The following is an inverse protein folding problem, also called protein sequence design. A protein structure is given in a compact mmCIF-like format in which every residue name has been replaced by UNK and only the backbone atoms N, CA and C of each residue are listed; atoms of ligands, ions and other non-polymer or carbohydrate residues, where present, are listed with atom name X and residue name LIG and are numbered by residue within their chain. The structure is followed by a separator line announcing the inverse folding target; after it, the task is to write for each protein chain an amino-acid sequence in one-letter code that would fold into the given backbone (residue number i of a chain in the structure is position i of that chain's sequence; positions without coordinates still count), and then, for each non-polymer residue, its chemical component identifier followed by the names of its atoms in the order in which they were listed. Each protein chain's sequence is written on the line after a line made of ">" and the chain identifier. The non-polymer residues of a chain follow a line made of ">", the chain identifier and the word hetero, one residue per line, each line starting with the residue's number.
data_IF_583791060281
#
_entry.id   IF_583791060281
#
_cell.length_a   1.000
_cell.length_b   1.000
_cell.length_c   1.000
_cell.angle_alpha   90.00
_cell.angle_beta   90.00
_cell.angle_gamma   90.00
#
_symmetry.space_group_name_H-M   'P 1'
#
loop_
_entity.id
_entity.type
_entity.pdbx_description
1 polymer ?
#
# COMPACT_ATOMS: atom_id res chain seq x y z
N UNK A 1 11.73 -23.69 11.31
CA UNK A 1 13.68 -23.69 10.51
C UNK A 1 14.13 -22.58 10.07
N UNK A 2 13.72 -21.55 9.39
CA UNK A 2 13.14 -20.84 8.84
C UNK A 2 13.91 -19.21 10.25
N UNK A 3 13.00 -19.19 10.63
CA UNK A 3 12.98 -18.06 12.11
C UNK A 3 14.08 -18.46 12.53
N UNK A 4 14.62 -19.53 13.14
CA UNK A 4 15.72 -19.81 13.60
C UNK A 4 17.07 -19.45 13.36
N UNK A 5 17.37 -19.79 11.96
CA UNK A 5 18.40 -19.20 11.28
C UNK A 5 18.72 -17.61 11.05
N UNK A 6 17.20 -16.87 10.85
CA UNK A 6 17.42 -15.50 11.37
C UNK A 6 17.30 -14.87 12.11
N UNK A 7 17.60 -15.63 13.46
CA UNK A 7 17.30 -15.55 14.38
C UNK A 7 18.99 -15.38 14.68
N UNK A 8 19.42 -16.49 14.30
CA UNK A 8 21.03 -16.76 14.33
C UNK A 8 21.37 -15.66 13.67
N UNK A 9 21.54 -15.30 12.31
CA UNK A 9 21.82 -14.70 11.83
C UNK A 9 21.57 -12.95 12.47
N UNK A 10 20.58 -12.59 13.05
CA UNK A 10 20.84 -11.15 13.28
C UNK A 10 21.31 -11.13 14.99
N UNK A 11 21.95 -11.76 15.50
CA UNK A 11 22.83 -12.61 16.74
C UNK A 11 24.02 -12.19 16.10
N UNK A 12 24.37 -12.48 15.01
CA UNK A 12 25.66 -13.08 14.89
C UNK A 12 26.06 -11.82 13.59
N UNK A 13 25.47 -11.08 12.71
CA UNK A 13 25.73 -10.06 12.01
C UNK A 13 25.26 -8.54 12.25
N UNK A 14 24.34 -8.38 12.77
CA UNK A 14 23.26 -6.65 13.41
C UNK A 14 24.35 -6.91 14.64
N UNK A 15 25.41 -6.03 14.31
CA UNK A 15 26.36 -5.19 15.23
C UNK A 15 25.33 -3.80 15.17
N UNK A 16 25.13 -4.40 16.79
CA UNK A 16 24.75 -3.44 18.25
C UNK A 16 24.15 -2.07 17.60
N UNK A 17 23.54 -1.66 16.91
CA UNK A 17 22.76 -0.17 16.50
C UNK A 17 21.90 -0.26 17.75
N UNK A 18 22.49 0.24 19.03
CA UNK A 18 21.74 0.47 20.22
C UNK A 18 21.12 1.87 20.19
N UNK A 19 19.92 1.45 20.33
CA UNK A 19 19.27 2.56 20.63
C UNK A 19 19.76 4.05 20.85
N UNK A 20 19.52 4.73 19.32
CA UNK A 20 19.50 6.39 19.44
C UNK A 20 18.26 7.09 19.81
N UNK A 21 17.54 6.44 20.21
CA UNK A 21 16.37 6.54 20.86
C UNK A 21 16.34 6.71 22.40
N UNK A 22 17.44 6.36 23.29
CA UNK A 22 17.31 6.19 24.88
C UNK A 22 16.78 7.24 25.07
N UNK A 23 15.42 7.38 26.15
CA UNK A 23 14.72 8.30 26.68
C UNK A 23 13.25 8.52 26.21
N UNK A 24 13.01 8.20 25.10
CA UNK A 24 11.42 8.20 24.27
C UNK A 24 10.67 7.34 25.29
N UNK A 25 9.70 8.00 25.68
CA UNK A 25 8.43 7.05 26.09
C UNK A 25 7.75 6.39 25.10
N UNK A 26 6.87 4.99 25.13
CA UNK A 26 6.13 5.05 24.40
C UNK A 26 4.59 5.46 24.40
N UNK A 27 4.11 5.59 23.14
CA UNK A 27 2.74 6.33 23.53
C UNK A 27 1.43 5.27 23.43
N UNK A 28 1.49 4.68 24.57
CA UNK A 28 0.32 3.58 24.82
C UNK A 28 -0.85 4.05 24.27
N UNK A 29 -1.22 5.09 24.95
CA UNK A 29 -2.83 5.58 24.89
C UNK A 29 -2.86 5.83 23.32
N UNK A 30 -1.91 6.57 22.72
CA UNK A 30 -2.29 6.72 21.26
C UNK A 30 -2.24 5.49 20.61
N UNK A 31 -1.59 4.45 20.90
CA UNK A 31 -1.28 3.08 20.53
C UNK A 31 -2.53 2.26 20.04
N UNK A 32 -3.38 2.65 21.04
CA UNK A 32 -4.39 2.35 21.13
C UNK A 32 -5.55 2.61 20.49
N UNK A 33 -5.73 4.19 20.97
CA UNK A 33 -7.07 4.70 20.00
C UNK A 33 -6.69 4.58 18.17
N UNK A 34 -5.27 4.57 18.41
CA UNK A 34 -5.07 4.28 16.22
C UNK A 34 -5.60 2.85 16.39
N UNK A 35 -5.07 1.62 17.06
CA UNK A 35 -5.33 0.52 16.54
C UNK A 35 -7.31 0.14 16.83
N UNK A 36 -8.11 0.47 17.94
CA UNK A 36 -9.58 0.55 18.10
C UNK A 36 -10.07 1.49 16.66
N UNK A 37 -9.49 2.36 16.05
CA UNK A 37 -10.18 3.39 15.04
C UNK A 37 -9.66 2.48 13.99
N UNK A 38 -8.66 1.86 13.44
CA UNK A 38 -8.32 0.84 12.28
C UNK A 38 -9.17 0.00 12.44
N UNK A 39 -9.75 -1.08 13.62
CA UNK A 39 -10.64 -2.44 13.60
C UNK A 39 -11.77 -2.01 13.34
N UNK A 40 -12.59 -0.83 14.09
CA UNK A 40 -13.97 -0.10 14.00
C UNK A 40 -13.42 -0.26 12.63
N UNK A 41 -12.96 1.04 11.40
CA UNK A 41 -12.99 0.91 10.16
C UNK A 41 -13.10 -0.51 9.03
N UNK A 42 -12.10 -1.02 9.36
CA UNK A 42 -12.09 -2.38 8.83
C UNK A 42 -13.12 -2.97 8.93
N UNK A 43 -13.72 -3.57 10.26
CA UNK A 43 -15.00 -4.35 10.44
C UNK A 43 -16.15 -3.83 10.08
N UNK A 44 -16.37 -2.30 10.21
CA UNK A 44 -17.34 -1.70 9.53
C UNK A 44 -17.51 -1.58 8.52
N UNK A 45 -16.51 -1.78 7.63
CA UNK A 45 -16.37 -1.74 5.77
C UNK A 45 -17.08 -3.30 5.48
N UNK A 46 -16.20 -3.99 6.13
CA UNK A 46 -16.19 -5.74 6.09
C UNK A 46 -18.42 -6.08 6.36
N UNK A 47 -18.74 -4.96 7.09
CA UNK A 47 -20.20 -5.09 7.22
C UNK A 47 -21.51 -4.17 6.58
N UNK A 48 -20.72 -3.58 5.36
CA UNK A 48 -21.35 -2.28 4.55
C UNK A 48 -22.29 -3.40 3.72
N UNK A 49 -23.42 -3.08 3.33
CA UNK A 49 -23.81 -1.64 3.04
C UNK A 49 -24.88 -1.79 4.55
N UNK A 50 -24.79 -2.54 5.85
CA UNK A 50 -25.73 -2.70 6.67
C UNK A 50 -25.27 -1.29 7.82
N UNK A 51 -26.52 -0.74 8.48
CA UNK A 51 -26.17 0.16 9.26
C UNK A 51 -25.42 0.52 10.25
N UNK A 52 -25.10 -0.84 11.16
CA UNK A 52 -24.09 -1.15 11.92
C UNK A 52 -22.55 -0.82 11.13
N UNK A 53 -22.74 -1.62 10.11
CA UNK A 53 -21.31 -1.14 9.59
C UNK A 53 -20.80 0.17 9.23
N UNK A 54 -22.14 1.29 8.63
CA UNK A 54 -21.99 2.46 8.58
C UNK A 54 -21.50 3.49 9.81
N UNK A 55 -22.43 2.79 10.79
CA UNK A 55 -21.49 3.45 12.77
C UNK A 55 -20.40 2.92 13.08
N UNK A 56 -20.15 1.54 12.54
CA UNK A 56 -18.60 1.41 12.91
C UNK A 56 -17.47 2.04 12.27
N UNK A 57 -18.17 2.65 10.90
CA UNK A 57 -16.89 3.16 10.04
C UNK A 57 -16.62 5.14 10.51
N UNK A 58 -18.08 5.23 10.82
CA UNK A 58 -18.16 6.68 11.70
C UNK A 58 -17.51 6.80 12.92
N UNK A 59 -17.39 5.97 13.93
CA UNK A 59 -16.65 5.42 14.99
C UNK A 59 -15.41 5.16 14.99
N UNK A 60 -14.93 4.42 14.00
CA UNK A 60 -13.08 4.48 13.53
C UNK A 60 -12.80 5.71 13.03
N UNK A 61 -14.18 6.66 12.16
CA UNK A 61 -12.92 7.44 11.00
C UNK A 61 -13.03 8.98 12.87
N UNK A 62 -14.06 8.84 13.58
CA UNK A 62 -13.94 9.69 14.63
C UNK A 62 -12.94 9.43 15.69
N UNK A 63 -12.45 7.93 16.25
CA UNK A 63 -11.50 7.69 16.66
C UNK A 63 -10.41 8.01 16.31
N UNK A 64 -10.07 7.74 14.81
CA UNK A 64 -9.06 8.59 14.05
C UNK A 64 -8.39 9.86 13.85
N UNK A 65 -10.30 10.86 14.02
CA UNK A 65 -9.47 11.97 14.14
C UNK A 65 -9.34 12.50 15.43
N UNK A 66 -10.00 11.89 16.77
CA UNK A 66 -9.17 12.27 18.08
C UNK A 66 -7.59 11.73 17.88
N UNK A 67 -7.14 10.44 17.42
CA UNK A 67 -6.03 10.15 17.30
C UNK A 67 -5.13 11.29 17.20
N UNK A 68 -5.28 11.90 15.88
CA UNK A 68 -4.78 13.26 15.00
C UNK A 68 -4.82 14.18 15.91
N UNK A 69 -5.83 14.07 17.33
CA UNK A 69 -5.67 15.32 17.95
C UNK A 69 -4.80 15.34 19.06
N UNK A 70 -4.68 14.01 19.59
CA UNK A 70 -3.76 13.22 20.31
C UNK A 70 -2.54 13.57 19.95
N UNK A 71 -1.74 13.23 19.23
CA UNK A 71 -0.98 12.90 18.41
C UNK A 71 0.01 14.22 18.08
N UNK A 72 -0.95 15.23 18.22
CA UNK A 72 -0.63 16.53 17.75
C UNK A 72 0.50 17.43 19.30
N UNK A 73 -0.17 16.78 20.61
CA UNK A 73 -0.10 17.08 21.66
C UNK A 73 0.91 16.58 22.82
N UNK A 74 1.01 14.64 21.87
CA UNK A 74 2.17 13.73 22.64
C UNK A 74 3.63 14.60 22.70
N UNK A 75 4.28 14.15 23.86
CA UNK A 75 5.73 14.44 23.79
C UNK A 75 6.49 13.46 22.90
N UNK A 76 6.00 11.88 22.98
CA UNK A 76 6.78 11.12 21.87
C UNK A 76 5.78 10.75 20.76
N UNK A 77 5.02 11.14 19.89
CA UNK A 77 4.09 11.20 19.26
C UNK A 77 4.35 9.83 18.21
N UNK A 78 3.54 8.54 17.98
CA UNK A 78 3.97 7.41 17.16
C UNK A 78 3.93 7.87 15.37
N UNK A 79 3.10 9.14 15.07
CA UNK A 79 3.44 9.68 14.08
C UNK A 79 3.61 11.03 14.37
N UNK A 80 5.40 11.38 13.80
CA UNK A 80 5.39 12.78 14.44
C UNK A 80 4.62 13.98 13.11
N UNK A 81 4.19 14.37 13.06
CA UNK A 81 3.25 15.53 12.54
C UNK A 81 4.11 16.43 12.13
N UNK A 82 5.13 16.64 12.69
CA UNK A 82 6.32 17.96 12.33
C UNK A 82 6.72 17.20 10.73
N UNK A 83 7.36 15.72 11.15
CA UNK A 83 7.62 15.55 10.04
C UNK A 83 6.83 15.94 8.93
N UNK A 84 5.07 15.38 8.43
CA UNK A 84 4.36 15.89 7.28
C UNK A 84 3.86 17.56 7.32
N UNK A 85 4.63 18.30 8.50
CA UNK A 85 4.20 19.58 8.50
C UNK A 85 5.41 20.24 7.79
N UNK A 86 6.45 19.93 8.40
CA UNK A 86 8.12 20.39 7.63
C UNK A 86 8.64 19.58 6.63
N UNK A 87 8.54 18.44 6.22
CA UNK A 87 9.04 17.57 5.10
C UNK A 87 7.95 17.27 4.12
N UNK A 88 7.88 17.97 3.40
CA UNK A 88 7.22 17.65 1.64
C UNK A 88 7.37 16.24 1.18
N UNK A 89 8.78 15.94 1.22
CA UNK A 89 9.49 14.61 0.91
C UNK A 89 8.36 13.88 1.37
N UNK A 90 8.61 13.71 3.06
CA UNK A 90 8.01 12.73 3.70
C UNK A 90 6.57 12.28 3.59
N UNK A 91 5.94 13.22 3.27
CA UNK A 91 4.37 13.91 3.05
C UNK A 91 3.81 13.30 2.16
N UNK A 92 4.19 13.68 1.14
CA UNK A 92 4.14 12.81 -0.29
C UNK A 92 4.29 11.85 -0.81
N UNK A 93 5.37 11.39 -0.28
CA UNK A 93 6.15 10.17 -0.08
C UNK A 93 4.55 8.78 0.20
N UNK A 94 4.48 9.47 1.43
CA UNK A 94 3.82 8.76 2.08
C UNK A 94 1.82 8.19 2.12
N UNK A 95 1.84 9.95 1.29
CA UNK A 95 0.49 10.15 0.23
C UNK A 95 0.47 9.03 -0.61
N UNK A 96 1.73 8.98 -1.60
CA UNK A 96 1.44 8.08 -2.88
C UNK A 96 1.81 6.97 -2.51
N UNK A 97 2.37 6.32 -1.34
CA UNK A 97 1.86 4.74 -0.52
C UNK A 97 0.75 4.67 -0.44
N UNK A 98 -0.02 5.36 0.56
CA UNK A 98 -1.25 5.12 0.84
C UNK A 98 -1.87 5.22 -0.52
N UNK A 99 -1.92 5.85 -1.51
CA UNK A 99 -2.73 5.77 -2.70
C UNK A 99 -2.34 4.54 -3.45
N UNK A 100 -1.21 4.19 -3.79
CA UNK A 100 -0.95 3.29 -4.48
C UNK A 100 -1.19 1.99 -3.97
N UNK A 101 -0.74 1.69 -2.38
CA UNK A 101 -1.39 0.38 -1.89
C UNK A 101 -3.38 0.51 -1.96
N UNK A 102 -3.90 1.54 -1.64
CA UNK A 102 -5.65 1.62 -1.70
C UNK A 102 -5.67 1.01 -3.49
N UNK A 103 -4.68 1.27 -4.49
CA UNK A 103 -5.67 0.41 -5.89
C UNK A 103 -5.05 -0.35 -5.79
N UNK A 104 -4.09 -1.23 -5.16
CA UNK A 104 -3.60 -2.74 -6.06
C UNK A 104 -4.06 -3.41 -5.26
N UNK A 105 -4.26 -3.49 -3.66
CA UNK A 105 -4.04 -4.59 -3.08
C UNK A 105 -5.15 -5.31 -3.21
N UNK A 106 -6.22 -4.79 -3.64
CA UNK A 106 -7.42 -5.70 -4.07
C UNK A 106 -7.35 -7.00 -5.36
N UNK A 107 -6.42 -6.45 -6.07
CA UNK A 107 -5.98 -6.84 -7.52
C UNK A 107 -5.90 -8.34 -7.33
N UNK A 108 -5.07 -8.89 -6.49
CA UNK A 108 -5.20 -10.15 -6.44
C UNK A 108 -6.51 -11.17 -5.69
N UNK A 109 -7.24 -10.75 -4.80
CA UNK A 109 -8.69 -11.04 -4.89
C UNK A 109 -9.19 -11.12 -5.73
N UNK A 110 -9.45 -9.63 -6.75
CA UNK A 110 -10.59 -9.69 -7.76
C UNK A 110 -10.42 -11.14 -9.18
N UNK A 111 -8.73 -10.81 -9.03
CA UNK A 111 -8.13 -12.23 -10.10
C UNK A 111 -8.41 -13.27 -9.61
N UNK A 112 -8.04 -13.55 -8.45
CA UNK A 112 -8.83 -15.08 -8.10
C UNK A 112 -9.93 -15.46 -8.11
N UNK A 113 -11.09 -14.70 -7.91
CA UNK A 113 -12.36 -14.83 -7.83
C UNK A 113 -12.72 -15.17 -8.97
N UNK A 114 -12.09 -14.13 -10.54
CA UNK A 114 -12.34 -13.97 -11.69
C UNK A 114 -11.88 -15.33 -12.12
N UNK A 115 -9.97 -15.62 -11.84
CA UNK A 115 -9.77 -17.23 -12.48
C UNK A 115 -10.69 -18.61 -11.81
N UNK A 116 -11.25 -18.24 -10.85
CA UNK A 116 -11.69 -20.04 -10.13
C UNK A 116 -13.61 -19.51 -10.79
N UNK A 117 -13.86 -18.40 -10.56
CA UNK A 117 -15.55 -18.56 -10.80
C UNK A 117 -15.60 -18.54 -12.35
N UNK A 118 -15.25 -17.36 -12.96
CA UNK A 118 -15.67 -17.20 -14.33
C UNK A 118 -14.58 -18.16 -15.60
N UNK A 119 -13.26 -18.14 -15.52
CA UNK A 119 -12.65 -19.18 -16.09
C UNK A 119 -12.64 -20.77 -15.42
N UNK A 120 -13.17 -20.74 -13.87
CA UNK A 120 -13.28 -21.90 -13.70
C UNK A 120 -11.59 -22.89 -13.37
N UNK A 121 -11.04 -22.15 -13.65
CA UNK A 121 -9.68 -22.84 -13.24
C UNK A 121 -9.51 -23.16 -11.44
N UNK A 122 -8.67 -24.34 -11.05
CA UNK A 122 -8.40 -24.62 -10.26
C UNK A 122 -7.80 -23.38 -8.87
N UNK A 123 -7.91 -23.54 -7.85
CA UNK A 123 -7.46 -23.14 -6.75
C UNK A 123 -5.66 -22.82 -7.19
N UNK A 124 -5.14 -24.30 -7.45
CA UNK A 124 -3.40 -23.98 -7.41
C UNK A 124 -3.29 -23.67 -8.96
N UNK A 125 -3.78 -23.78 -10.22
CA UNK A 125 -3.49 -22.89 -11.22
C UNK A 125 -3.74 -21.08 -10.94
N UNK A 126 -4.82 -21.09 -10.58
CA UNK A 126 -4.83 -19.46 -10.06
C UNK A 126 -4.07 -19.09 -9.05
N UNK A 127 -3.49 -19.21 -8.44
CA UNK A 127 -2.03 -19.56 -7.54
C UNK A 127 -0.95 -19.06 -8.14
N UNK A 128 -0.80 -19.97 -9.26
CA UNK A 128 0.65 -20.27 -10.23
C UNK A 128 0.46 -18.78 -11.19
N UNK A 129 -0.82 -18.21 -11.98
CA UNK A 129 -1.06 -16.96 -12.45
C UNK A 129 -0.43 -15.98 -11.20
N UNK A 130 -1.33 -16.26 -10.13
CA UNK A 130 -1.20 -14.82 -9.21
C UNK A 130 0.16 -14.26 -8.96
N UNK A 131 0.89 -15.41 -8.86
CA UNK A 131 2.26 -15.46 -8.03
C UNK A 131 3.18 -14.74 -9.15
N UNK A 132 2.92 -14.04 -10.30
CA UNK A 132 3.80 -13.80 -11.46
C UNK A 132 3.86 -12.25 -11.22
N UNK A 133 3.17 -11.84 -10.83
CA UNK A 133 3.16 -9.95 -10.22
C UNK A 133 4.11 -10.15 -8.70
N UNK A 134 4.07 -10.85 -8.58
CA UNK A 134 5.16 -10.94 -6.95
C UNK A 134 6.38 -11.15 -7.32
N UNK A 135 6.52 -12.59 -8.46
CA UNK A 135 8.13 -12.53 -9.14
C UNK A 135 8.74 -11.60 -9.51
N UNK A 136 7.78 -10.75 -10.22
CA UNK A 136 8.25 -9.88 -11.47
C UNK A 136 8.51 -8.55 -10.31
N UNK A 137 7.99 -8.28 -9.65
CA UNK A 137 8.22 -7.22 -8.58
C UNK A 137 9.62 -7.71 -7.59
N UNK A 138 9.46 -8.58 -7.16
CA UNK A 138 10.86 -9.32 -6.73
C UNK A 138 12.18 -9.57 -7.47
N UNK A 139 12.14 -9.82 -9.08
CA UNK A 139 13.14 -9.86 -9.71
C UNK A 139 13.62 -8.54 -9.84
N UNK A 140 12.63 -7.21 -9.79
CA UNK A 140 12.99 -6.42 -10.60
C UNK A 140 13.12 -4.91 -9.70
N UNK A 141 12.67 -4.98 -7.97
CA UNK A 141 13.13 -4.17 -7.03
C UNK A 141 14.59 -3.77 -6.37
N UNK A 142 15.76 -4.72 -6.66
CA UNK A 142 17.09 -4.28 -6.74
C UNK A 142 17.59 -3.26 -7.48
N UNK A 143 17.12 -3.52 -9.12
CA UNK A 143 17.41 -2.58 -9.82
C UNK A 143 16.67 -1.27 -9.89
N UNK A 144 15.42 -1.49 -9.41
CA UNK A 144 14.81 -0.11 -9.27
C UNK A 144 15.36 0.91 -8.10
N UNK A 145 15.92 -0.03 -7.02
CA UNK A 145 16.59 0.62 -5.90
C UNK A 145 17.74 1.22 -6.28
N UNK A 146 18.79 0.35 -6.98
CA UNK A 146 19.92 0.95 -7.32
C UNK A 146 19.68 2.09 -8.68
N UNK A 147 18.85 1.92 -9.27
CA UNK A 147 18.19 3.32 -10.73
C UNK A 147 17.97 4.06 -9.42
N UNK A 148 17.21 4.58 -8.44
CA UNK A 148 16.82 5.45 -7.31
C UNK A 148 18.04 5.95 -6.69
N UNK A 149 19.18 5.37 -6.64
CA UNK A 149 20.55 6.07 -6.01
C UNK A 149 20.77 7.03 -7.18
N UNK A 150 20.89 7.18 -8.45
CA UNK A 150 21.02 8.03 -9.19
C UNK A 150 20.18 8.46 -9.97
N UNK A 151 19.24 8.58 -10.04
CA UNK A 151 17.72 9.27 -10.55
C UNK A 151 16.74 9.33 -9.71
N UNK A 152 16.88 11.02 -9.98
CA UNK A 152 15.37 11.07 -8.84
C UNK A 152 14.44 10.00 -7.99
N UNK A 153 13.91 9.97 -7.33
CA UNK A 153 13.29 8.55 -6.99
C UNK A 153 11.58 9.41 -7.44
N UNK A 154 11.42 10.51 -7.06
CA UNK A 154 10.38 11.25 -7.88
C UNK A 154 9.78 10.92 -9.22
N UNK A 155 10.70 10.49 -10.35
CA UNK A 155 10.73 10.28 -11.63
C UNK A 155 10.07 8.83 -11.55
N UNK A 156 11.17 8.15 -11.13
CA UNK A 156 11.14 5.96 -11.12
C UNK A 156 9.88 6.44 -10.57
N UNK A 157 9.64 6.48 -9.19
CA UNK A 157 8.12 5.86 -8.64
C UNK A 157 7.02 6.46 -9.53
N UNK A 158 7.52 7.52 -9.76
CA UNK A 158 6.09 8.78 -10.41
C UNK A 158 5.67 7.85 -11.92
N UNK A 159 6.79 6.78 -12.69
CA UNK A 159 6.95 5.98 -13.86
C UNK A 159 6.10 4.88 -13.73
N UNK A 160 6.35 4.32 -12.78
CA UNK A 160 5.77 2.96 -12.13
C UNK A 160 4.86 3.15 -11.44
N UNK A 161 3.64 4.18 -10.55
CA UNK A 161 2.53 4.46 -10.62
C UNK A 161 1.65 4.69 -12.22
N UNK A 162 2.32 5.20 -13.26
CA UNK A 162 1.79 5.43 -14.17
C UNK A 162 1.90 4.04 -15.25
N UNK A 163 3.04 2.65 -15.25
CA UNK A 163 2.68 1.46 -15.13
C UNK A 163 1.56 0.74 -14.69
N UNK A 164 1.42 1.10 -13.48
CA UNK A 164 0.55 0.73 -12.38
C UNK A 164 -1.12 1.01 -12.70
N UNK A 165 -1.50 2.54 -13.15
CA UNK A 165 -2.51 2.57 -14.12
C UNK A 165 -2.48 2.10 -14.94
N UNK A 166 -1.89 1.80 -16.16
CA UNK A 166 -1.98 1.30 -17.56
C UNK A 166 -2.22 -0.44 -17.25
N UNK A 167 -1.66 -1.12 -15.87
CA UNK A 167 -2.12 -2.30 -15.99
C UNK A 167 -3.83 -2.66 -15.57
N UNK A 168 -3.77 -1.89 -14.33
CA UNK A 168 -4.93 -1.34 -13.94
C UNK A 168 -6.20 -0.89 -14.74
N UNK A 169 -6.41 -0.06 -15.78
CA UNK A 169 -7.00 0.29 -16.92
C UNK A 169 -7.03 -1.60 -17.73
N UNK A 170 -5.79 -1.67 -18.11
CA UNK A 170 -5.77 -3.01 -18.52
C UNK A 170 -6.90 -4.30 -18.58
N UNK A 171 -7.28 -4.38 -17.24
CA UNK A 171 -8.03 -5.37 -15.92
C UNK A 171 -9.63 -4.55 -16.07
N UNK A 172 -10.04 -3.83 -16.95
CA UNK A 172 -11.20 -2.83 -17.15
C UNK A 172 -11.71 -3.90 -18.37
N UNK A 173 -10.46 -4.40 -18.65
CA UNK A 173 -11.24 -5.37 -19.95
C UNK A 173 -11.79 -6.86 -19.82
N UNK A 174 -11.32 -7.01 -18.92
CA UNK A 174 -11.48 -8.42 -18.79
C UNK A 174 -12.94 -8.90 -19.24
N UNK A 175 -13.03 -10.10 -19.91
CA UNK A 175 -14.42 -10.67 -19.59
C UNK A 175 -13.87 -12.55 -20.06
N UNK A 176 -15.65 -13.04 -20.25
CA UNK A 176 -15.56 -14.58 -19.99
C UNK A 176 -14.33 -15.15 -21.34
N UNK A 177 -14.53 -14.76 -22.22
CA UNK A 177 -13.35 -14.99 -23.17
C UNK A 177 -11.89 -14.41 -23.13
N UNK A 178 -11.62 -13.77 -22.43
CA UNK A 178 -10.19 -12.92 -22.19
C UNK A 178 -9.09 -13.87 -21.71
N UNK A 179 -8.08 -14.04 -22.97
CA UNK A 179 -7.29 -15.18 -22.68
C UNK A 179 -6.55 -14.08 -21.51
N UNK A 180 -5.71 -16.04 -21.23
CA UNK A 180 -4.75 -16.46 -19.97
C UNK A 180 -3.46 -15.41 -19.91
N UNK A 181 -3.07 -15.06 -21.29
CA UNK A 181 -1.99 -14.26 -21.75
C UNK A 181 -2.20 -13.22 -21.10
N UNK A 182 -3.37 -12.71 -21.67
CA UNK A 182 -3.47 -11.39 -21.50
C UNK A 182 -3.24 -11.14 -19.82
N UNK A 183 -4.01 -11.97 -18.97
CA UNK A 183 -4.11 -11.79 -17.68
C UNK A 183 -2.54 -11.74 -16.86
N UNK A 184 -2.06 -12.68 -17.19
CA UNK A 184 -0.53 -12.74 -16.76
C UNK A 184 0.32 -11.96 -17.30
N UNK A 185 0.51 -11.14 -18.56
CA UNK A 185 0.68 -9.82 -18.84
C UNK A 185 0.58 -8.85 -18.57
N UNK A 186 -0.80 -8.81 -18.43
CA UNK A 186 -1.21 -7.46 -17.20
C UNK A 186 -0.66 -7.45 -15.77
N UNK A 187 -0.59 -8.83 -15.07
CA UNK A 187 0.13 -9.12 -14.08
C UNK A 187 1.68 -8.68 -13.82
N UNK A 188 2.25 -8.92 -14.82
CA UNK A 188 3.79 -8.48 -15.16
C UNK A 188 3.96 -7.45 -14.94
N UNK A 189 3.30 -6.62 -16.01
CA UNK A 189 3.58 -4.65 -16.41
C UNK A 189 3.04 -4.36 -14.82
N UNK A 190 1.81 -4.63 -14.06
CA UNK A 190 1.66 -4.43 -12.50
C UNK A 190 2.86 -4.41 -11.91
N UNK A 191 3.39 -5.78 -11.78
CA UNK A 191 4.85 -6.32 -11.18
C UNK A 191 5.35 -5.02 -11.35
N UNK A 192 6.00 -5.18 -12.39
CA UNK A 192 7.07 -4.04 -12.90
C UNK A 192 7.08 -3.01 -12.29
N UNK A 193 5.72 -2.22 -12.68
CA UNK A 193 4.84 -0.92 -12.04
C UNK A 193 5.36 -0.68 -10.43
N UNK A 194 5.12 -2.20 -9.94
CA UNK A 194 5.05 -1.96 -8.39
C UNK A 194 6.62 -2.11 -7.95
N UNK A 195 7.34 -2.52 -8.54
CA UNK A 195 8.44 -2.44 -7.97
C UNK A 195 9.71 -0.85 -8.34
N UNK A 196 8.61 -0.36 -9.50
CA UNK A 196 9.40 0.65 -9.82
C UNK A 196 8.76 2.09 -9.16
N UNK A 197 8.02 1.55 -8.22
CA UNK A 197 7.46 2.39 -7.19
C UNK A 197 7.60 2.42 -6.20
N UNK A 198 7.82 1.09 -5.25
CA UNK A 198 7.84 0.53 -3.99
C UNK A 198 9.04 0.63 -2.83
N UNK A 199 10.24 0.62 -4.14
CA UNK A 199 11.59 0.79 -3.47
C UNK A 199 12.12 1.88 -3.58
N UNK A 200 11.80 2.62 -4.62
CA UNK A 200 12.40 4.32 -5.05
C UNK A 200 11.73 5.19 -3.92
N UNK A 201 10.13 4.66 -3.99
CA UNK A 201 9.47 5.30 -2.44
C UNK A 201 9.77 5.29 -0.96
N UNK A 202 10.45 3.47 -0.94
CA UNK A 202 10.81 3.91 0.46
C UNK A 202 12.32 4.46 0.68
N UNK A 203 13.33 4.28 -0.05
CA UNK A 203 14.25 5.35 -0.69
C UNK A 203 13.76 7.14 -0.21
N UNK A 204 12.83 7.18 -0.98
CA UNK A 204 12.50 8.30 -0.48
C UNK A 204 12.07 8.86 0.79
N UNK A 205 11.42 8.06 1.38
CA UNK A 205 10.88 8.60 2.64
C UNK A 205 12.47 8.21 3.85
N UNK A 206 12.98 7.46 3.35
CA UNK A 206 14.23 7.07 4.40
C UNK A 206 15.18 8.05 3.87
N UNK A 207 15.63 8.48 3.29
CA UNK A 207 16.39 9.55 2.94
C UNK A 207 15.78 10.69 3.37
N UNK A 208 14.92 11.03 3.64
CA UNK A 208 14.04 12.47 4.03
C UNK A 208 14.18 12.75 5.73
N UNK A 209 14.41 11.50 6.03
CA UNK A 209 14.72 11.83 7.34
C UNK A 209 15.99 11.89 8.08
N UNK A 210 16.35 12.09 9.48
CA UNK A 210 17.83 11.83 9.95
C UNK A 210 17.27 10.79 11.16
N UNK A 211 18.65 9.96 10.75
CA UNK A 211 19.00 8.17 10.96
C UNK A 211 17.95 7.79 12.65
N UNK A 212 17.90 9.04 13.36
CA UNK A 212 17.06 8.65 14.39
C UNK A 212 15.41 8.74 14.47
N UNK A 213 15.12 9.07 13.15
CA UNK A 213 13.73 8.53 13.08
C UNK A 213 13.40 7.99 11.90
N UNK A 214 14.68 6.97 11.82
CA UNK A 214 14.50 5.23 10.85
C UNK A 214 13.05 4.48 11.61
N UNK A 215 13.21 4.99 12.68
CA UNK A 215 11.67 3.96 13.61
C UNK A 215 10.64 4.31 13.06
N UNK A 216 10.65 5.97 13.44
CA UNK A 216 8.99 6.39 13.02
C UNK A 216 8.70 6.40 11.52
N UNK A 217 9.47 6.78 10.50
CA UNK A 217 9.27 6.70 9.31
C UNK A 217 9.03 5.32 8.32
N UNK A 218 9.91 4.47 9.22
CA UNK A 218 9.69 2.96 8.81
C UNK A 218 8.14 2.71 9.35
N UNK A 219 7.74 2.68 10.88
CA UNK A 219 6.60 2.50 11.15
C UNK A 219 5.37 3.25 10.36
N UNK A 220 5.69 4.85 10.22
CA UNK A 220 4.94 5.44 9.13
C UNK A 220 4.18 4.98 7.66
N UNK A 221 5.21 4.72 6.92
CA UNK A 221 5.09 4.21 6.20
C UNK A 221 4.65 2.94 5.80
N UNK A 222 4.85 1.59 6.63
CA UNK A 222 4.02 0.63 6.77
C UNK A 222 2.62 0.60 7.41
N UNK A 223 2.38 1.82 8.09
CA UNK A 223 0.76 2.19 8.14
C UNK A 223 0.47 2.77 6.96
N UNK A 224 0.64 3.63 6.45
CA UNK A 224 0.11 4.22 4.97
C UNK A 224 0.48 2.82 4.33
N UNK A 225 0.89 1.67 4.04
CA UNK A 225 0.88 0.68 3.46
C UNK A 225 -0.67 0.15 3.49
N UNK A 226 -0.59 -0.43 5.19
CA UNK A 226 -1.70 -0.96 5.51
C UNK A 226 -2.94 -0.61 5.42
N UNK A 227 -3.23 1.34 5.81
CA UNK A 227 -4.27 1.39 5.61
C UNK A 227 -4.84 1.05 3.72
N UNK A 228 -3.71 1.87 2.94
CA UNK A 228 -4.22 1.59 1.77
C UNK A 228 -4.48 0.02 1.28
N UNK A 229 -4.02 -0.86 1.95
CA UNK A 229 -4.28 -2.43 1.89
C UNK A 229 -6.09 -1.99 2.26
N UNK A 230 -6.04 -1.88 3.29
CA UNK A 230 -7.53 -2.13 4.05
C UNK A 230 -8.62 -1.28 2.75
N UNK A 231 -8.56 0.24 2.32
CA UNK A 231 -9.01 0.53 1.95
C UNK A 231 -9.53 0.22 0.43
N UNK A 232 -8.30 -0.22 0.24
CA UNK A 232 -8.49 -1.05 -1.48
C UNK A 232 -9.23 -2.98 -0.95
N UNK A 233 -9.57 -3.30 -0.13
CA UNK A 233 -10.30 -3.97 0.22
C UNK A 233 -11.38 -3.92 0.28
N UNK A 234 -11.53 -2.42 1.09
CA UNK A 234 -12.70 -2.19 1.12
C UNK A 234 -13.77 -1.52 -0.21
N UNK A 235 -13.52 -1.16 -0.99
CA UNK A 235 -13.70 -0.60 -2.24
C UNK A 235 -14.57 -1.60 -2.63
N UNK A 236 -13.51 -2.34 -2.85
CA UNK A 236 -13.76 -4.06 -3.65
C UNK A 236 -15.21 -4.00 -2.92
N UNK A 237 -14.71 -5.06 -1.65
CA UNK A 237 -16.33 -5.51 -1.34
C UNK A 237 -17.35 -4.25 -0.94
N UNK A 238 -17.10 -3.28 -1.09
CA UNK A 238 -18.57 -2.39 -1.54
C UNK A 238 -18.73 -2.12 -2.64
N UNK A 239 -17.91 -2.56 -3.72
CA UNK A 239 -18.47 -2.53 -5.00
C UNK A 239 -19.37 -4.15 -5.31
N UNK A 240 -19.07 -4.78 -4.68
CA UNK A 240 -19.41 -6.03 -4.52
C UNK A 240 -20.71 -5.75 -4.11
N UNK A 241 -20.92 -5.39 -2.90
CA UNK A 241 -22.02 -5.42 -2.15
C UNK A 241 -23.23 -4.44 -3.07
N UNK A 242 -22.39 -3.23 -3.72
CA UNK A 242 -23.64 -2.71 -4.71
C UNK A 242 -24.45 -3.72 -5.60
N UNK A 243 -23.41 -3.63 -6.53
CA UNK A 243 -23.96 -5.04 -7.78
C UNK A 243 -24.57 -6.41 -7.95
N UNK A 244 -23.73 -6.82 -6.93
CA UNK A 244 -24.29 -8.74 -6.71
C UNK A 244 -25.20 -8.70 -5.26
N UNK A 245 -24.86 -7.64 -4.55
CA UNK A 245 -25.54 -7.87 -3.28
C UNK A 245 -24.74 -8.74 -2.10
N UNK A 246 -25.32 -9.65 -1.14
CA UNK A 246 -25.02 -10.33 0.02
C UNK A 246 -25.37 -12.04 -0.20
N UNK A 247 -25.17 -12.33 -2.10
CA UNK A 247 -25.23 -13.41 -2.48
C UNK A 247 -24.46 -14.31 -2.83
N UNK A 248 -24.31 -15.91 -2.44
CA UNK A 248 -22.92 -16.19 -3.29
C UNK A 248 -23.08 -16.43 -4.98
N UNK A 249 -21.65 -16.26 -5.22
CA UNK A 249 -21.83 -16.01 -6.44
C UNK A 249 -21.86 -17.44 -7.43
N UNK A 250 -23.03 -17.23 -7.90
CA UNK A 250 -23.62 -18.52 -9.06
C UNK A 250 -23.40 -17.73 -10.00
N UNK A 251 -24.02 -19.00 -11.47
CA UNK A 251 -23.53 -18.66 -12.69
C UNK A 251 -24.82 -17.58 -13.24
N UNK A 252 -25.86 -17.22 -12.46
CA UNK A 252 -26.75 -16.24 -12.77
C UNK A 252 -26.20 -14.83 -12.30
N UNK A 253 -25.13 -14.57 -11.68
CA UNK A 253 -24.85 -13.46 -11.37
C UNK A 253 -23.32 -13.05 -12.01
N UNK A 254 -22.62 -14.16 -12.79
CA UNK A 254 -21.37 -13.70 -13.69
C UNK A 254 -21.44 -12.22 -14.31
N UNK A 255 -22.59 -11.82 -14.86
CA UNK A 255 -21.87 -10.90 -15.81
C UNK A 255 -22.20 -9.11 -14.38
N UNK A 256 -22.74 -9.36 -13.27
CA UNK A 256 -23.15 -8.50 -12.65
C UNK A 256 -21.74 -8.75 -11.85
N UNK A 257 -20.66 -9.81 -11.53
CA UNK A 257 -19.53 -10.10 -11.17
C UNK A 257 -18.73 -8.89 -12.20
N UNK A 258 -18.54 -9.59 -13.50
CA UNK A 258 -17.35 -9.23 -13.82
C UNK A 258 -18.01 -7.38 -14.27
N UNK A 259 -18.69 -6.68 -14.40
CA UNK A 259 -19.55 -5.42 -14.01
C UNK A 259 -18.71 -4.33 -13.06
N UNK A 260 -18.80 -5.50 -11.38
CA UNK A 260 -18.11 -5.08 -10.48
C UNK A 260 -16.77 -5.18 -10.54
N UNK A 261 -15.99 -6.14 -11.16
CA UNK A 261 -14.37 -6.11 -11.13
C UNK A 261 -14.01 -5.02 -12.20
N UNK A 262 -14.77 -4.94 -12.95
CA UNK A 262 -14.55 -4.09 -14.32
C UNK A 262 -14.63 -2.52 -13.60
N UNK A 263 -15.46 -2.14 -12.92
CA UNK A 263 -16.02 -0.84 -11.91
C UNK A 263 -14.56 -0.54 -11.04
N UNK A 264 -14.73 -1.78 -9.93
CA UNK A 264 -13.07 -1.81 -9.14
C UNK A 264 -11.97 -0.86 -9.35
N UNK A 265 -11.95 -2.01 -11.19
CA UNK A 265 -10.81 -1.53 -11.49
C UNK A 265 -10.47 -0.01 -12.09
N UNK A 266 -11.68 0.41 -12.60
CA UNK A 266 -11.62 1.56 -13.24
C UNK A 266 -11.67 2.76 -11.93
N UNK A 267 -12.29 2.39 -10.60
CA UNK A 267 -12.02 3.14 -9.64
C UNK A 267 -10.49 3.14 -9.09
N UNK A 268 -10.01 2.06 -9.07
CA UNK A 268 -8.16 2.02 -8.64
C UNK A 268 -7.92 2.77 -9.87
N UNK A 269 -8.08 2.51 -10.72
CA UNK A 269 -7.04 3.03 -12.05
C UNK A 269 -7.16 5.24 -11.64
N UNK A 270 -8.57 4.99 -11.44
CA UNK A 270 -8.52 6.81 -11.09
C UNK A 270 -7.84 7.44 -10.03
N UNK A 271 -8.10 6.61 -9.15
CA UNK A 271 -7.88 7.29 -7.74
C UNK A 271 -5.98 6.95 -7.86
N UNK A 272 -5.54 6.14 -8.36
CA UNK A 272 -4.13 5.77 -8.12
C UNK A 272 -3.34 7.09 -9.35
N UNK A 273 -4.06 6.93 -10.60
CA UNK A 273 -3.47 8.16 -11.37
C UNK A 273 -3.76 9.70 -11.13
N UNK A 274 -4.76 9.60 -9.70
CA UNK A 274 -4.40 10.92 -8.63
C UNK A 274 -3.48 10.93 -7.62
N UNK A 275 -2.70 9.59 -7.64
CA UNK A 275 -1.59 8.95 -6.76
C UNK A 275 0.13 10.08 -7.43
N UNK A 276 -0.26 9.44 -9.29
CA UNK A 276 0.86 9.79 -9.76
C UNK A 276 1.36 11.28 -9.37
N UNK A 277 0.06 12.34 -9.46
CA UNK A 277 0.18 13.74 -9.17
C UNK A 277 1.12 13.96 -7.45
N UNK A 278 0.85 13.45 -6.93
CA UNK A 278 0.79 13.30 -5.29
C UNK A 278 3.06 12.69 -5.47
N UNK A 279 2.95 11.60 -6.16
CA UNK A 279 4.13 10.75 -6.23
C UNK A 279 5.28 12.29 -6.89
N UNK A 280 4.54 13.07 -8.48
CA UNK A 280 5.08 14.24 -8.62
C UNK A 280 5.78 15.22 -7.33
N UNK A 281 4.55 15.58 -6.63
CA UNK A 281 4.24 16.34 -5.99
C UNK A 281 5.67 16.35 -4.54
N UNK A 282 6.49 15.43 -4.36
CA UNK A 282 7.15 15.12 -3.88
C UNK A 282 8.72 16.04 -3.89
N UNK A 283 8.31 16.60 -4.71
CA UNK A 283 9.77 17.24 -4.67
C UNK A 283 11.49 16.62 -4.74
N UNK A 284 12.93 16.76 -5.42
CA UNK A 284 14.01 16.39 -5.67
C UNK A 284 14.44 16.18 -4.34
N UNK A 285 15.48 15.34 -4.00
CA UNK A 285 16.15 14.62 -3.11
C UNK A 285 17.19 14.95 -3.27
N UNK A 286 18.04 14.84 -4.34
CA UNK A 286 19.44 14.17 -4.29
C UNK A 286 19.50 15.79 -4.36
N UNK A 287 19.26 16.92 -4.48
CA UNK A 287 19.84 18.23 -4.43
C UNK A 287 19.58 18.89 -3.23
N UNK A 288 19.41 18.16 -2.06
CA UNK A 288 19.85 18.35 -0.41
C UNK A 288 21.40 18.56 -0.44
N UNK A 289 21.93 19.57 0.05
CA UNK A 289 23.31 19.12 0.36
C UNK A 289 23.49 18.70 1.97
N UNK A 290 24.43 17.62 1.33
CA UNK A 290 24.61 16.30 2.22
C UNK A 290 25.19 17.12 3.64
N UNK A 291 24.36 16.76 4.69
CA UNK A 291 24.91 17.06 6.19
C UNK A 291 26.75 17.10 5.94
N UNK A 292 27.43 17.88 6.12
CA UNK A 292 28.70 18.27 6.30
C UNK A 292 28.99 17.00 7.63
N UNK A 293 29.48 15.85 7.34
CA UNK A 293 30.20 15.91 8.92
C UNK A 293 30.87 16.59 9.60
N UNK A 294 30.38 17.50 10.42
CA UNK A 294 30.82 17.94 11.57
C UNK A 294 31.56 16.88 12.20
N UNK A 295 32.80 16.21 12.03
CA UNK A 295 33.96 15.53 12.80
C UNK A 295 34.51 16.55 13.25
N UNK A 296 34.72 17.41 14.29
CA UNK A 296 35.05 17.78 15.19
C UNK A 296 35.20 17.43 16.59
#
# INVERSE_FOLDING_TARGET
>A
PLGVIIIIFVFWKLKEEWAEAKGEEFDFIGAIIYSLSLVAIIYGFSLLPAMSGAWLVLIGAFLLWTFVGWEIKAKSPILDINLFRNNTIFAFSNLAALINYSATFAVSFLLSLYLQYVKGLSPQDTGLILVSQPVVMAIFSPFAGRLSDRVEPRIIASAGMALTVASLLLFTFLNEETALKFVVTSLILLGFGLALFSSPNTNAVMSSVESRFYGVASATLATMRLTGQMLSMGIAMLTFAIYIGKVPITPRYHSFFLTSIKIAFLIFSALCFGGIFASLARGKIHSMPRPENRCG
#
